data_IF_291371303668
#
_entry.id   IF_291371303668
#
_cell.length_a   1.000
_cell.length_b   1.000
_cell.length_c   1.000
_cell.angle_alpha   90.00
_cell.angle_beta   90.00
_cell.angle_gamma   90.00
#
_symmetry.space_group_name_H-M   'P 1'
#
loop_
_entity.id
_entity.type
_entity.pdbx_description
1 polymer ?
#
# COMPACT_ATOMS: atom_id res chain seq x y z
N UNK A 1 -2.84 40.39 -22.85
CA UNK A 1 -2.00 39.96 -22.31
C UNK A 1 -1.04 40.13 -21.07
N UNK A 2 -0.82 38.54 -20.84
CA UNK A 2 0.18 38.79 -19.31
C UNK A 2 -1.16 38.63 -18.18
N UNK A 3 -1.22 37.68 -17.85
CA UNK A 3 -0.88 36.66 -16.97
C UNK A 3 -0.70 36.80 -15.78
N UNK A 4 -1.67 36.06 -14.88
CA UNK A 4 -1.42 35.66 -13.57
C UNK A 4 -2.64 35.15 -12.75
N UNK A 5 -2.88 34.15 -12.85
CA UNK A 5 -3.70 32.84 -12.19
C UNK A 5 -3.02 32.28 -11.85
N UNK A 6 -2.19 31.93 -10.47
CA UNK A 6 -1.47 31.21 -10.40
C UNK A 6 -2.30 29.58 -9.67
N UNK A 7 -2.01 28.81 -10.42
CA UNK A 7 -2.68 27.24 -10.06
C UNK A 7 -2.73 26.90 -8.34
N UNK A 8 -3.96 27.22 -7.85
CA UNK A 8 -3.45 27.47 -6.33
C UNK A 8 -3.71 26.05 -5.89
N UNK A 9 -4.04 25.26 -6.36
CA UNK A 9 -4.53 23.49 -5.76
C UNK A 9 -3.43 22.49 -6.26
N UNK A 10 -2.18 23.14 -6.39
CA UNK A 10 -1.05 21.84 -6.73
C UNK A 10 -0.44 21.75 -5.35
N UNK A 11 -0.89 21.21 -4.32
CA UNK A 11 0.20 21.53 -3.22
C UNK A 11 1.11 20.87 -3.50
N UNK A 12 2.49 21.71 -3.49
CA UNK A 12 3.75 21.68 -3.64
C UNK A 12 3.79 20.79 -2.15
N UNK A 13 3.97 19.49 -2.32
CA UNK A 13 4.91 18.97 -1.13
C UNK A 13 6.06 18.03 -1.83
N UNK A 14 7.43 18.80 -1.49
CA UNK A 14 8.58 18.47 -1.51
C UNK A 14 9.12 18.07 -2.85
N UNK A 15 8.62 19.63 -3.79
CA UNK A 15 8.16 19.71 -4.95
C UNK A 15 7.58 18.91 -5.99
N UNK A 16 6.67 18.37 -5.81
CA UNK A 16 5.79 17.22 -6.49
C UNK A 16 4.54 18.00 -6.58
N UNK A 17 3.98 17.85 -7.92
CA UNK A 17 2.72 18.78 -8.08
C UNK A 17 1.77 17.14 -7.81
N UNK A 18 0.87 17.58 -6.86
CA UNK A 18 0.05 16.61 -6.58
C UNK A 18 -1.36 16.60 -7.48
N UNK A 19 -1.47 15.70 -8.41
CA UNK A 19 -3.08 15.42 -9.01
C UNK A 19 -3.55 14.15 -8.95
N UNK A 20 -4.92 14.37 -9.70
CA UNK A 20 -5.52 13.11 -9.96
C UNK A 20 -4.76 11.92 -10.11
N UNK A 21 -3.75 12.00 -11.27
CA UNK A 21 -3.18 11.10 -12.15
C UNK A 21 -2.04 10.37 -11.31
N UNK A 22 -1.38 11.16 -10.60
CA UNK A 22 0.05 10.44 -9.72
C UNK A 22 -0.42 10.24 -8.67
N UNK A 23 -1.90 10.52 -7.98
CA UNK A 23 -2.31 10.12 -6.86
C UNK A 23 -2.83 8.69 -7.33
N UNK A 24 -3.27 8.64 -8.66
CA UNK A 24 -3.94 6.90 -8.80
C UNK A 24 -2.65 6.30 -9.08
N UNK A 25 -1.60 6.83 -9.78
CA UNK A 25 -0.75 5.87 -10.08
C UNK A 25 0.10 4.82 -8.86
N UNK A 26 0.27 5.90 -8.18
CA UNK A 26 0.28 5.90 -6.43
C UNK A 26 -0.38 5.28 -5.82
N UNK A 27 -1.29 4.60 -5.96
CA UNK A 27 -2.81 3.58 -5.74
C UNK A 27 -2.22 2.53 -5.83
N UNK A 28 -2.06 2.17 -7.66
CA UNK A 28 -1.04 0.94 -8.24
C UNK A 28 -0.68 0.89 -7.68
N UNK A 29 0.53 1.25 -7.13
CA UNK A 29 1.97 0.70 -7.12
C UNK A 29 1.55 0.18 -5.53
N UNK A 30 0.22 0.41 -4.35
CA UNK A 30 0.36 -0.07 -3.32
C UNK A 30 -0.24 -1.11 -3.37
N UNK A 31 -1.46 -1.24 -4.08
CA UNK A 31 -2.11 -2.16 -4.73
C UNK A 31 -1.42 -3.24 -5.03
N UNK A 32 -0.80 -3.35 -6.36
CA UNK A 32 0.35 -3.81 -6.91
C UNK A 32 1.29 -5.03 -5.58
N UNK A 33 1.54 -3.76 -4.55
CA UNK A 33 3.01 -4.82 -3.39
C UNK A 33 1.89 -5.41 -2.65
N UNK A 34 0.36 -4.84 -2.14
CA UNK A 34 -0.72 -5.54 -1.16
C UNK A 34 -0.88 -7.13 -1.69
N UNK A 35 -1.29 -7.27 -3.30
CA UNK A 35 -1.11 -8.07 -3.98
C UNK A 35 -0.10 -9.25 -3.92
N UNK A 36 0.70 -9.31 -4.55
CA UNK A 36 2.13 -9.54 -4.64
C UNK A 36 2.61 -10.24 -3.26
N UNK A 37 2.37 -9.23 -2.06
CA UNK A 37 2.24 -10.08 -0.40
C UNK A 37 1.55 -10.67 -0.25
N UNK A 38 0.40 -10.54 -0.22
CA UNK A 38 -0.39 -11.51 -0.44
C UNK A 38 -0.51 -13.00 -0.97
N UNK A 39 -0.54 -12.93 -2.45
CA UNK A 39 0.59 -14.36 -2.90
C UNK A 39 1.44 -14.97 -2.26
N UNK A 40 2.31 -14.54 -1.47
CA UNK A 40 3.12 -15.13 -0.83
C UNK A 40 3.28 -15.55 0.40
N UNK A 41 2.16 -14.83 0.80
CA UNK A 41 1.40 -15.46 2.07
C UNK A 41 0.45 -16.55 2.27
N UNK A 42 -0.23 -16.63 1.17
CA UNK A 42 -1.35 -17.49 0.64
C UNK A 42 -0.07 -19.07 -0.10
N UNK A 43 0.89 -18.74 -0.61
CA UNK A 43 1.35 -19.74 -0.94
C UNK A 43 2.25 -20.52 0.13
N UNK A 44 2.96 -19.61 0.73
CA UNK A 44 4.21 -19.85 2.00
C UNK A 44 3.93 -19.78 3.32
N UNK A 45 3.03 -18.84 3.78
CA UNK A 45 2.43 -19.04 4.89
C UNK A 45 2.09 -20.17 5.70
N UNK A 46 1.56 -20.97 5.05
CA UNK A 46 2.00 -22.28 5.53
C UNK A 46 3.08 -23.15 5.96
N UNK A 47 4.01 -22.67 5.27
CA UNK A 47 5.57 -23.55 5.34
C UNK A 47 5.62 -23.70 6.94
N UNK A 48 6.14 -24.57 7.57
CA UNK A 48 6.05 -25.19 8.67
C UNK A 48 8.17 -26.26 9.18
N UNK A 49 8.29 -25.56 9.52
CA UNK A 49 9.48 -26.36 10.03
C UNK A 49 9.33 -27.71 10.62
N UNK A 50 9.86 -28.68 10.12
CA UNK A 50 10.21 -30.23 10.64
C UNK A 50 11.45 -30.22 11.74
N UNK A 51 11.54 -31.07 12.22
CA UNK A 51 12.95 -31.28 13.13
C UNK A 51 14.38 -31.07 12.26
N UNK A 52 15.09 -30.38 13.31
CA UNK A 52 16.05 -29.51 12.43
C UNK A 52 17.23 -30.80 12.16
N UNK A 53 17.13 -32.45 12.74
CA UNK A 53 17.94 -33.34 13.29
C UNK A 53 17.55 -34.36 14.47
N UNK A 54 18.10 -35.09 14.56
CA UNK A 54 18.19 -36.30 15.52
C UNK A 54 18.20 -35.92 16.65
N UNK A 55 19.24 -34.65 17.06
CA UNK A 55 19.66 -34.73 18.58
C UNK A 55 18.45 -34.15 19.48
N UNK A 56 18.37 -34.07 20.65
CA UNK A 56 17.80 -33.59 22.17
C UNK A 56 17.04 -32.04 21.95
N UNK A 57 17.94 -31.45 21.01
CA UNK A 57 17.60 -29.61 20.78
C UNK A 57 16.55 -29.51 19.89
N UNK A 58 16.40 -30.22 18.64
CA UNK A 58 15.68 -30.50 17.08
C UNK A 58 14.47 -29.96 17.81
N UNK A 59 13.45 -31.01 18.76
CA UNK A 59 12.50 -30.74 19.15
C UNK A 59 12.25 -29.27 19.28
N UNK A 60 12.83 -28.79 20.42
CA UNK A 60 12.60 -27.16 20.90
C UNK A 60 13.04 -26.50 20.12
N UNK A 61 13.81 -26.35 18.65
CA UNK A 61 14.03 -25.60 18.22
C UNK A 61 13.01 -25.64 16.65
N UNK A 62 12.40 -26.62 16.50
CA UNK A 62 11.22 -26.99 15.80
C UNK A 62 9.90 -25.85 16.22
N UNK A 63 9.68 -26.23 17.63
CA UNK A 63 8.55 -25.63 18.23
C UNK A 63 9.18 -23.77 18.22
N UNK A 64 10.25 -23.76 18.31
CA UNK A 64 10.49 -21.95 18.39
C UNK A 64 10.17 -21.27 16.95
N UNK A 65 11.02 -22.30 15.91
CA UNK A 65 10.82 -21.45 14.96
C UNK A 65 9.24 -21.50 14.20
N UNK A 66 8.55 -22.65 14.60
CA UNK A 66 7.39 -22.70 14.16
C UNK A 66 6.40 -21.49 14.52
N UNK A 67 6.68 -21.04 16.31
CA UNK A 67 6.21 -20.13 16.61
C UNK A 67 6.12 -18.90 16.09
N UNK A 68 7.84 -18.59 16.09
CA UNK A 68 7.99 -17.24 15.33
C UNK A 68 7.21 -17.16 13.91
N UNK A 69 7.26 -18.14 13.07
CA UNK A 69 6.67 -18.25 11.98
C UNK A 69 5.15 -17.91 11.72
N UNK A 70 4.76 -18.41 12.73
CA UNK A 70 3.03 -17.51 12.73
C UNK A 70 2.97 -16.43 13.42
N UNK A 71 3.83 -16.23 14.29
CA UNK A 71 3.71 -14.48 14.68
C UNK A 71 4.40 -13.21 13.17
N UNK A 72 5.00 -14.14 12.96
CA UNK A 72 5.66 -13.56 11.42
C UNK A 72 4.63 -12.99 10.27
N UNK A 73 3.96 -14.33 10.57
CA UNK A 73 3.17 -14.71 9.16
C UNK A 73 1.55 -13.77 9.43
N UNK A 74 1.44 -13.55 10.48
CA UNK A 74 0.03 -12.88 11.09
C UNK A 74 0.68 -11.35 11.25
N UNK A 75 1.55 -11.02 11.60
CA UNK A 75 1.91 -9.51 11.42
C UNK A 75 2.19 -9.18 10.04
N UNK A 76 2.29 -9.93 9.28
CA UNK A 76 2.40 -9.65 7.81
C UNK A 76 0.87 -9.39 7.20
N UNK A 77 0.18 -10.66 7.52
CA UNK A 77 -1.04 -10.51 7.09
C UNK A 77 -1.94 -9.15 7.72
N UNK A 78 -1.60 -8.57 8.74
CA UNK A 78 -1.74 -7.02 8.82
C UNK A 78 -1.36 -6.08 7.99
N UNK A 79 -0.12 -6.17 8.02
CA UNK A 79 0.03 -5.56 6.66
C UNK A 79 0.00 -5.10 5.17
N UNK A 80 -0.66 -6.41 4.77
CA UNK A 80 -1.55 -6.44 3.70
C UNK A 80 -2.50 -5.57 4.22
N UNK A 81 -3.44 -5.80 5.20
CA UNK A 81 -4.55 -5.23 5.22
C UNK A 81 -4.63 -3.73 5.23
N UNK A 82 -3.33 -3.29 5.93
CA UNK A 82 -2.39 -1.76 5.87
C UNK A 82 -2.88 -1.23 4.59
N UNK A 83 -2.33 -1.91 3.71
CA UNK A 83 -1.82 -1.43 2.15
C UNK A 83 -3.10 -1.66 1.54
N UNK A 84 -3.96 -2.35 1.70
CA UNK A 84 -5.23 -1.99 1.23
C UNK A 84 -6.08 -1.10 1.72
N UNK A 85 -6.27 -0.87 2.70
CA UNK A 85 -6.67 0.45 3.23
C UNK A 85 -6.24 1.75 2.82
N UNK A 86 -5.05 1.67 2.81
CA UNK A 86 -4.06 3.18 2.07
C UNK A 86 -4.30 3.27 0.79
N UNK A 87 -4.34 2.21 -0.01
CA UNK A 87 -4.93 2.22 -1.30
C UNK A 87 -6.33 2.61 -1.86
N UNK A 88 -7.45 2.68 -0.85
CA UNK A 88 -8.29 2.51 -0.90
C UNK A 88 -8.59 4.49 0.01
N UNK A 89 -8.09 4.20 0.33
CA UNK A 89 -8.22 5.86 1.14
C UNK A 89 -6.97 6.72 0.05
N UNK A 90 -5.89 6.45 -0.73
CA UNK A 90 -5.59 7.44 -1.59
C UNK A 90 -6.13 7.42 -3.20
N UNK A 91 -6.78 6.37 -3.44
CA UNK A 91 -7.91 6.31 -4.24
C UNK A 91 -9.18 7.32 -4.04
N UNK A 92 -9.81 7.24 -2.76
CA UNK A 92 -10.69 8.17 -2.40
C UNK A 92 -10.28 9.43 -2.55
N UNK A 93 -9.04 10.17 -2.22
CA UNK A 93 -8.40 11.05 -2.33
C UNK A 93 -8.47 12.00 -4.19
N UNK A 94 -7.85 10.83 -4.73
CA UNK A 94 -8.28 10.98 -6.01
C UNK A 94 -9.02 10.93 -7.00
N UNK A 95 -10.45 10.59 -6.39
CA UNK A 95 -11.64 10.61 -6.95
C UNK A 95 -12.53 12.34 -6.16
N UNK A 96 -11.68 13.14 -4.79
CA UNK A 96 -12.02 14.46 -4.64
C UNK A 96 -11.10 15.16 -5.38
N UNK A 97 -9.69 15.01 -5.84
CA UNK A 97 -9.34 15.74 -6.70
C UNK A 97 -10.18 15.87 -8.21
N UNK A 98 -10.03 15.36 -8.56
CA UNK A 98 -10.61 14.80 -10.26
C UNK A 98 -12.65 15.98 -10.21
N UNK A 99 -13.38 15.75 -8.78
CA UNK A 99 -14.42 16.80 -8.58
C UNK A 99 -13.87 17.98 -8.48
N UNK A 100 -12.95 18.25 -7.69
CA UNK A 100 -12.67 19.56 -7.85
C UNK A 100 -11.98 20.36 -8.71
N UNK A 101 -11.02 19.48 -9.55
CA UNK A 101 -10.96 20.32 -10.85
C UNK A 101 -12.10 20.19 -11.68
N UNK A 102 -13.09 19.32 -11.73
CA UNK A 102 -14.09 19.85 -12.39
C UNK A 102 -14.85 20.75 -12.23
N UNK A 103 -15.02 21.51 -10.71
CA UNK A 103 -15.76 22.78 -9.95
C UNK A 103 -14.85 24.17 -10.14
N UNK A 104 -13.95 24.04 -10.38
CA UNK A 104 -12.83 25.09 -10.72
C UNK A 104 -13.28 24.95 -12.83
N UNK A 105 -12.97 24.01 -13.02
CA UNK A 105 -13.61 24.07 -14.76
C UNK A 105 -14.51 24.75 -15.29
N UNK A 106 -15.65 24.63 -14.15
CA UNK A 106 -17.14 24.94 -14.62
C UNK A 106 -17.42 26.09 -14.54
N UNK A 107 -16.09 27.22 -12.88
CA UNK A 107 -16.31 28.40 -12.72
C UNK A 107 -15.68 29.08 -13.47
N UNK A 108 -14.80 28.58 -14.63
CA UNK A 108 -13.53 29.53 -15.69
C UNK A 108 -14.05 28.91 -17.17
N UNK A 109 -14.92 28.86 -17.36
CA UNK A 109 -15.12 28.49 -19.09
C UNK A 109 -14.80 29.59 -19.97
N UNK A 110 -14.21 28.89 -20.93
CA UNK A 110 -13.39 29.95 -22.10
C UNK A 110 -14.07 31.23 -22.88
#
# INVERSE_FOLDING_TARGET
MLSNVPARFAHEAAGMRIDRDNVLAVTAVIATEADRLRQVLETYGGARMGKCGGDPVSGDAMLAFNLRADALVASLWNYVKDLEKLADSVADAARTYGIAESDVAAAFPA
#
